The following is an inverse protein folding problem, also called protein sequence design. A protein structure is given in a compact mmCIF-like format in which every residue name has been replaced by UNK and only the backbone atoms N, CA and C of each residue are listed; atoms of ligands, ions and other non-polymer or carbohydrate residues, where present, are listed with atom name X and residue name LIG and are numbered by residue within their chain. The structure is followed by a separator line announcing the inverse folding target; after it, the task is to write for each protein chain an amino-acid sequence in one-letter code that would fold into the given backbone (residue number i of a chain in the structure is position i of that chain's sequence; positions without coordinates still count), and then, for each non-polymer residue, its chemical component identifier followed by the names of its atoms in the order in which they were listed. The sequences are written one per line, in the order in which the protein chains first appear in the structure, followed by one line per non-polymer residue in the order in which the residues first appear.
data_IF_106416501461
#
_entry.id   IF_106416501461
#
_cell.length_a   1.000
_cell.length_b   1.000
_cell.length_c   1.000
_cell.angle_alpha   90.00
_cell.angle_beta   90.00
_cell.angle_gamma   90.00
#
_symmetry.space_group_name_H-M   'P 1'
#
loop_
_entity.id
_entity.type
_entity.pdbx_description
1 polymer ?
#
# COMPACT_ATOMS: atom_id res chain seq x y z
N UNK A 1 -18.16 -5.02 -13.27
CA UNK A 1 -17.55 -3.50 -13.02
C UNK A 1 -16.55 -3.26 -14.54
N UNK A 2 -16.95 -1.86 -14.56
CA UNK A 2 -16.31 -1.59 -16.20
C UNK A 2 -15.09 -0.21 -15.94
N UNK A 3 -14.14 0.26 -16.67
CA UNK A 3 -12.84 0.78 -16.61
C UNK A 3 -13.54 2.23 -15.81
N UNK A 4 -14.36 2.60 -16.27
CA UNK A 4 -14.88 4.25 -15.49
C UNK A 4 -15.54 3.95 -14.09
N UNK A 5 -15.94 3.15 -13.90
CA UNK A 5 -16.71 2.66 -12.34
C UNK A 5 -15.40 1.87 -11.22
N UNK A 6 -14.82 1.13 -11.88
CA UNK A 6 -13.28 0.69 -11.10
C UNK A 6 -12.39 2.22 -11.11
N UNK A 7 -12.25 2.99 -12.34
CA UNK A 7 -11.79 4.09 -11.89
C UNK A 7 -12.27 4.78 -10.93
N UNK A 8 -13.78 5.32 -10.48
CA UNK A 8 -14.36 6.46 -9.69
C UNK A 8 -14.04 5.14 -8.20
N UNK A 9 -14.11 4.03 -7.89
CA UNK A 9 -14.06 3.69 -7.10
C UNK A 9 -12.31 3.72 -6.45
N UNK A 10 -11.20 3.40 -7.31
CA UNK A 10 -10.03 3.59 -7.15
C UNK A 10 -9.68 5.49 -6.83
N UNK A 11 -9.65 6.19 -7.29
CA UNK A 11 -9.61 7.59 -7.19
C UNK A 11 -9.54 7.84 -5.40
N UNK A 12 -10.36 7.62 -5.05
CA UNK A 12 -10.66 7.79 -3.54
C UNK A 12 -10.29 6.67 -2.60
N UNK A 13 -9.21 6.03 -2.56
CA UNK A 13 -8.63 4.79 -1.86
C UNK A 13 -7.43 4.84 -2.38
N UNK A 14 -6.47 5.70 -2.58
CA UNK A 14 -4.92 5.73 -3.08
C UNK A 14 -4.47 5.47 -1.83
N UNK A 15 -4.92 5.62 -0.65
CA UNK A 15 -4.49 5.31 0.83
C UNK A 15 -4.08 4.21 0.82
N UNK A 16 -4.99 3.07 0.51
CA UNK A 16 -5.07 1.50 0.86
C UNK A 16 -3.80 1.02 0.43
N UNK A 17 -3.92 0.22 1.57
CA UNK A 17 -2.41 -0.97 1.57
C UNK A 17 -2.55 -1.83 0.04
N UNK A 18 -3.95 -1.88 -0.37
CA UNK A 18 -4.47 -3.00 -1.79
C UNK A 18 -4.20 -2.26 -3.06
N UNK A 19 -4.14 -0.85 -3.33
CA UNK A 19 -4.28 0.27 -4.08
C UNK A 19 -2.41 0.53 -4.47
N UNK A 20 -1.44 0.89 -2.70
CA UNK A 20 -0.10 0.64 -2.95
C UNK A 20 0.74 -0.66 -4.10
N UNK A 21 -0.03 -1.62 -3.22
CA UNK A 21 0.44 -2.93 -3.51
C UNK A 21 -0.20 -3.45 -5.57
N UNK A 22 -1.32 -2.68 -5.62
CA UNK A 22 -1.55 -2.96 -7.33
C UNK A 22 -1.45 -2.32 -8.01
N UNK A 23 -0.73 -0.93 -7.70
CA UNK A 23 0.55 -0.45 -7.96
C UNK A 23 1.76 -0.85 -8.66
N UNK A 24 2.29 -1.23 -7.72
CA UNK A 24 3.60 -1.77 -7.35
C UNK A 24 3.63 -3.38 -8.03
N UNK A 25 2.96 -3.74 -8.24
CA UNK A 25 2.82 -4.81 -9.17
C UNK A 25 2.63 -4.35 -10.72
N UNK A 26 1.60 -3.11 -11.17
CA UNK A 26 1.83 -3.02 -12.57
C UNK A 26 2.96 -2.26 -13.11
N UNK A 27 3.14 -1.54 -12.31
CA UNK A 27 4.78 -0.43 -12.64
C UNK A 27 6.12 -0.57 -12.24
N UNK A 28 6.12 -1.21 -11.21
CA UNK A 28 7.41 -1.96 -10.22
C UNK A 28 7.76 -3.25 -10.40
N UNK A 29 7.66 -4.29 -11.38
CA UNK A 29 7.61 -5.25 -11.42
C UNK A 29 7.50 -6.28 -13.28
N UNK A 30 8.77 -6.26 -13.61
CA UNK A 30 8.47 -6.60 -15.08
C UNK A 30 7.82 -8.15 -15.70
N UNK A 31 7.51 -8.81 -14.46
CA UNK A 31 6.53 -10.30 -14.85
C UNK A 31 5.12 -10.22 -13.93
N UNK A 32 4.63 -8.67 -13.67
CA UNK A 32 3.64 -8.70 -13.03
C UNK A 32 3.54 -9.24 -11.40
N UNK A 33 4.45 -10.18 -11.34
CA UNK A 33 3.89 -10.97 -10.09
C UNK A 33 4.98 -10.88 -8.64
N UNK A 34 4.06 -10.93 -7.66
CA UNK A 34 5.09 -10.58 -6.18
C UNK A 34 4.68 -11.33 -5.20
N UNK A 35 5.27 -12.32 -4.21
CA UNK A 35 4.90 -12.53 -2.81
C UNK A 35 4.47 -12.08 -1.80
N UNK A 36 3.78 -12.43 -0.81
CA UNK A 36 3.58 -11.67 0.22
C UNK A 36 4.71 -10.74 1.32
N UNK A 37 5.81 -11.50 0.84
CA UNK A 37 6.38 -11.52 2.15
C UNK A 37 7.23 -9.82 1.14
N UNK A 38 7.32 -10.01 -0.04
CA UNK A 38 8.10 -8.54 -0.98
C UNK A 38 7.10 -7.36 -0.73
N UNK A 39 5.84 -7.51 -1.43
CA UNK A 39 5.15 -6.77 -1.21
C UNK A 39 5.15 -5.71 0.50
N UNK A 40 5.25 -6.70 1.29
CA UNK A 40 5.43 -6.66 2.90
C UNK A 40 6.51 -5.83 2.97
N UNK A 41 7.71 -6.23 2.33
CA UNK A 41 9.37 -5.30 2.53
C UNK A 41 9.15 -4.15 1.67
N UNK A 42 8.71 -3.98 0.85
CA UNK A 42 8.43 -2.80 -0.09
C UNK A 42 7.40 -1.79 0.55
N UNK A 43 6.72 -1.94 1.08
CA UNK A 43 5.55 -1.08 0.57
C UNK A 43 5.15 -0.70 3.00
N UNK A 44 6.15 -1.50 3.81
CA UNK A 44 5.47 -2.10 5.07
C UNK A 44 5.79 -0.40 5.52
N UNK A 45 6.55 0.83 5.22
CA UNK A 45 6.40 2.02 5.81
C UNK A 45 6.07 3.01 5.16
N UNK A 46 5.43 2.92 3.56
CA UNK A 46 4.60 3.78 3.11
C UNK A 46 3.32 3.80 3.60
N UNK A 47 3.08 2.50 3.89
CA UNK A 47 1.77 2.19 4.17
C UNK A 47 1.30 2.29 5.84
N UNK A 48 2.26 2.69 6.46
CA UNK A 48 2.19 2.88 7.82
C UNK A 48 1.59 3.76 8.37
N UNK A 49 0.75 4.03 8.93
CA UNK A 49 0.12 5.38 10.00
C UNK A 49 0.97 5.73 11.57
N UNK A 50 2.03 5.24 11.58
CA UNK A 50 3.10 5.72 12.34
C UNK A 50 4.52 6.39 11.72
N UNK A 51 4.69 7.33 12.15
CA UNK A 51 5.78 8.11 11.50
C UNK A 51 6.70 7.45 11.56
N UNK A 52 7.45 6.48 13.01
CA UNK A 52 8.59 6.31 13.14
C UNK A 52 8.14 4.10 12.94
N UNK A 53 7.38 4.02 13.32
CA UNK A 53 6.92 2.39 12.98
C UNK A 53 6.23 1.77 11.86
N UNK A 54 6.44 0.89 11.02
CA UNK A 54 6.37 0.14 10.20
C UNK A 54 4.79 -0.70 10.56
N UNK A 55 4.26 -0.38 9.70
CA UNK A 55 2.75 -1.27 9.46
C UNK A 55 3.46 -2.73 10.64
N UNK A 56 2.36 -3.42 11.37
CA UNK A 56 2.77 -4.57 11.67
C UNK A 56 2.53 -5.61 10.24
N UNK A 57 2.65 -6.39 10.21
CA UNK A 57 2.89 -7.49 9.33
C UNK A 57 1.26 -8.10 9.17
N UNK A 58 0.79 -8.62 10.10
CA UNK A 58 -0.76 -9.01 10.22
C UNK A 58 -1.57 -8.18 9.72
N UNK A 59 -1.19 -6.73 9.65
CA UNK A 59 -2.12 -5.45 9.64
C UNK A 59 -2.19 -5.59 8.36
N UNK A 60 -0.63 -5.29 7.67
CA UNK A 60 -0.57 -5.41 5.88
C UNK A 60 -1.45 -6.91 5.57
N UNK A 61 -1.24 -7.65 5.66
CA UNK A 61 -1.51 -8.82 5.07
C UNK A 61 -3.36 -8.72 5.04
N UNK A 62 -3.78 -8.20 6.31
CA UNK A 62 -5.14 -8.46 5.94
C UNK A 62 -5.89 -7.01 5.44
N UNK A 63 -5.09 -5.91 5.31
CA UNK A 63 -5.61 -4.50 4.27
C UNK A 63 -5.17 -5.36 2.43
N UNK A 64 -4.22 -5.99 2.53
CA UNK A 64 -3.57 -6.78 1.28
C UNK A 64 -4.79 -7.71 0.68
N UNK A 65 -5.31 -8.07 1.53
CA UNK A 65 -6.81 -9.44 0.94
C UNK A 65 -7.57 -8.45 0.13
N UNK A 66 -7.73 -7.56 0.50
CA UNK A 66 -8.87 -6.71 -0.85
C UNK A 66 -8.66 -6.69 -2.07
N UNK A 67 -7.14 -6.85 -2.53
CA UNK A 67 -6.82 -6.79 -3.98
C UNK A 67 -7.47 -8.03 -4.87
N UNK A 68 -7.26 -9.29 -3.89
CA UNK A 68 -8.25 -10.39 -4.64
C UNK A 68 -9.73 -9.97 -4.53
N UNK A 69 -10.21 -8.76 -4.14
CA UNK A 69 -11.94 -8.72 -4.50
C UNK A 69 -12.29 -8.21 -5.71
N UNK A 70 -10.96 -7.07 -5.95
CA UNK A 70 -11.22 -6.44 -7.14
C UNK A 70 -10.83 -7.59 -8.67
N UNK A 71 -12.28 -6.27 -9.15
CA UNK A 71 -12.96 -7.09 -10.78
C UNK A 71 -12.77 -5.75 -11.41
N UNK A 72 -12.58 -6.21 -12.98
CA UNK A 72 -12.68 -5.41 -14.29
C UNK A 72 -12.98 -5.99 -15.01
N UNK A 73 -14.23 -5.74 -15.55
CA UNK A 73 -14.38 -6.50 -17.07
C UNK A 73 -15.57 -7.80 -16.27
N UNK A 74 -15.76 -8.46 -15.53
CA UNK A 74 -15.93 -9.52 -14.50
C UNK A 74 -14.98 -10.25 -14.64
N UNK A 75 -13.48 -9.93 -14.75
CA UNK A 75 -12.59 -10.80 -14.05
C UNK A 75 -11.63 -10.27 -13.25
N UNK A 76 -11.32 -10.85 -12.53
CA UNK A 76 -10.48 -10.42 -11.58
C UNK A 76 -8.91 -10.21 -11.87
N UNK A 77 -8.74 -9.11 -11.34
CA UNK A 77 -7.71 -8.45 -11.65
C UNK A 77 -6.53 -9.05 -10.89
N UNK A 78 -7.09 -9.30 -9.89
CA UNK A 78 -5.47 -10.21 -9.30
C UNK A 78 -5.67 -11.49 -8.77
N UNK A 79 -5.06 -12.64 -9.26
CA UNK A 79 -5.48 -13.83 -9.32
C UNK A 79 -3.89 -14.06 -7.68
N UNK A 80 -4.26 -15.08 -7.12
CA UNK A 80 -3.67 -15.50 -5.68
C UNK A 80 -3.12 -17.40 -6.20
N UNK A 81 -1.66 -17.70 -6.16
CA UNK A 81 -1.48 -18.99 -6.40
C UNK A 81 -1.33 -19.39 -5.04
N UNK A 82 -1.21 -20.74 -4.99
CA UNK A 82 -0.90 -21.95 -3.79
C UNK A 82 0.53 -21.77 -3.41
N UNK A 83 1.68 -20.96 -3.54
CA UNK A 83 3.13 -20.77 -4.02
C UNK A 83 3.10 -19.38 -2.85
N UNK A 84 2.08 -18.70 -2.43
CA UNK A 84 1.84 -17.09 -1.95
C UNK A 84 1.95 -16.46 -2.73
N UNK A 85 2.05 -16.38 -3.99
CA UNK A 85 2.52 -15.11 -5.08
C UNK A 85 1.16 -14.34 -5.88
N UNK A 86 1.08 -13.18 -5.56
CA UNK A 86 -0.26 -12.21 -6.40
C UNK A 86 0.10 -12.17 -8.07
N UNK A 87 -0.35 -12.36 -8.87
CA UNK A 87 -0.02 -12.14 -10.33
C UNK A 87 -1.32 -11.18 -10.70
N UNK A 88 -1.44 -10.43 -11.94
CA UNK A 88 -2.52 -9.26 -12.79
C UNK A 88 -2.76 -10.53 -13.70
N UNK A 89 -3.91 -11.05 -13.86
CA UNK A 89 -4.75 -11.36 -14.27
C UNK A 89 -5.66 -10.92 -15.09
N UNK A 90 -5.71 -9.29 -15.83
CA UNK A 90 -6.48 -8.72 -16.62
C UNK A 90 -5.50 -8.32 -17.55
N UNK A 91 -5.20 -7.49 -19.04
CA UNK A 91 -4.47 -6.93 -20.05
C UNK A 91 -4.00 -6.20 -19.13
N UNK A 92 -2.35 -5.91 -19.01
CA UNK A 92 -1.52 -4.75 -18.47
C UNK A 92 -1.71 -3.49 -18.78
N UNK A 93 -1.88 -3.19 -19.98
CA UNK A 93 -2.00 -2.36 -20.83
C UNK A 93 -2.97 -1.49 -20.25
N UNK A 94 -4.32 -1.69 -20.20
CA UNK A 94 -5.50 -1.53 -19.96
C UNK A 94 -5.46 -1.17 -18.23
N UNK A 95 -4.94 -1.89 -17.14
CA UNK A 95 -4.80 -1.20 -15.91
C UNK A 95 -4.01 -0.17 -15.27
N UNK A 96 -2.80 -0.05 -16.19
CA UNK A 96 -1.82 0.94 -16.66
C UNK A 96 -2.38 2.25 -16.87
N UNK A 97 -3.34 2.66 -17.75
CA UNK A 97 -4.48 3.66 -18.14
C UNK A 97 -5.19 3.83 -17.41
N UNK A 98 -5.75 3.01 -16.42
CA UNK A 98 -6.75 3.38 -15.37
C UNK A 98 -5.68 3.91 -14.11
N UNK A 99 -4.98 3.43 -13.82
CA UNK A 99 -3.93 3.84 -12.72
C UNK A 99 -3.09 4.91 -12.65
N UNK A 100 -3.12 5.15 -14.12
CA UNK A 100 -2.01 6.45 -14.41
C UNK A 100 -3.51 7.84 -13.95
N UNK A 101 -4.46 7.39 -14.91
CA UNK A 101 -5.52 8.02 -14.47
C UNK A 101 -6.14 8.84 -13.33
N UNK A 102 -6.01 7.01 -12.41
CA UNK A 102 -6.48 7.64 -11.25
C UNK A 102 -5.54 8.25 -10.02
N UNK A 103 -4.13 8.12 -10.46
CA UNK A 103 -2.89 9.13 -9.84
C UNK A 103 -2.25 7.94 -8.97
N UNK A 104 -0.95 8.37 -8.42
CA UNK A 104 0.06 7.77 -7.53
C UNK A 104 -0.67 7.53 -6.05
N UNK A 105 0.00 5.82 -5.91
CA UNK A 105 -0.51 5.77 -4.18
C UNK A 105 -0.31 6.83 -3.31
N UNK A 106 -1.12 7.26 -2.02
CA UNK A 106 -0.85 8.79 -1.26
C UNK A 106 -0.46 7.62 0.16
N UNK A 107 1.14 8.05 0.30
CA UNK A 107 1.21 7.34 1.77
C UNK A 107 0.44 8.60 3.15
N UNK A 108 -0.16 7.84 3.80
CA UNK A 108 -0.71 7.97 5.33
C UNK A 108 0.04 8.44 6.33
N UNK A 109 1.92 7.95 6.15
CA UNK A 109 2.56 8.15 6.90
C UNK A 109 2.76 9.95 7.29
N UNK A 110 2.00 10.14 8.27
CA UNK A 110 2.74 11.15 9.13
C UNK A 110 4.41 11.83 8.69
N UNK A 111 4.43 13.41 8.50
CA UNK A 111 5.99 13.57 8.40
C UNK A 111 6.22 14.41 9.46
N UNK A 112 6.98 13.58 10.35
CA UNK A 112 7.21 14.43 11.32
C UNK A 112 8.59 15.22 10.79
N UNK A 113 8.39 16.47 11.30
CA UNK A 113 9.54 17.38 10.49
C UNK A 113 10.95 17.40 11.73
N UNK A 114 11.83 17.57 11.30
CA UNK A 114 13.65 17.41 12.12
C UNK A 114 13.16 17.90 13.85
N UNK A 115 12.43 19.45 13.72
CA UNK A 115 12.34 20.30 14.98
C UNK A 115 11.22 19.53 15.98
N UNK A 116 10.33 18.98 15.13
CA UNK A 116 9.26 18.12 15.89
C UNK A 116 9.96 17.10 16.51
N UNK A 117 10.82 16.28 16.08
CA UNK A 117 10.92 14.90 16.58
C UNK A 117 12.12 15.26 17.80
N UNK A 118 13.19 16.34 17.49
CA UNK A 118 13.87 16.47 18.83
C UNK A 118 13.13 17.28 19.46
N UNK A 119 12.18 17.85 19.89
CA UNK A 119 11.34 18.15 20.67
C UNK A 119 10.76 17.12 21.19
N UNK A 120 9.74 15.76 21.13
CA UNK A 120 9.44 14.85 21.80
C UNK A 120 10.67 14.10 22.34
N UNK A 121 12.06 13.98 21.43
CA UNK A 121 13.40 13.84 22.61
C UNK A 121 13.47 14.19 23.39
N UNK A 122 13.47 15.55 23.65
CA UNK A 122 13.60 16.27 24.76
C UNK A 122 12.80 15.98 25.66
N UNK A 123 11.49 16.14 25.32
CA UNK A 123 10.02 16.16 26.47
C UNK A 123 10.42 14.65 27.24
N UNK A 124 10.56 13.57 26.30
CA UNK A 124 10.47 11.91 26.46
C UNK A 124 11.99 12.09 27.61
N UNK A 125 13.38 12.55 27.30
CA UNK A 125 14.08 12.70 28.58
C UNK A 125 14.06 13.56 29.78
N UNK A 126 13.18 14.38 29.11
CA UNK A 126 12.62 15.48 30.72
C UNK A 126 11.73 14.88 31.79
N UNK A 127 11.22 14.33 30.99
CA UNK A 127 9.90 13.51 32.05
C UNK A 127 10.22 12.41 32.82
N UNK A 128 10.81 11.44 32.44
CA UNK A 128 11.68 10.45 33.08
C UNK A 128 12.77 10.26 34.15
N UNK A 129 13.75 11.72 34.12
CA UNK A 129 14.61 11.69 34.53
C UNK A 129 14.77 12.62 35.90
N UNK A 130 13.66 13.37 36.12
CA UNK A 130 13.22 14.54 37.64
C UNK A 130 12.81 13.36 38.67
N UNK A 131 12.76 12.06 38.60
CA UNK A 131 11.46 11.09 39.57
C UNK A 131 12.65 10.41 40.26
N UNK A 132 13.83 9.59 39.85
CA UNK A 132 14.91 8.98 40.53
C UNK A 132 16.14 9.24 41.34
#
# INVERSE_FOLDING_TARGET
ITPEKFLDYIKNRRDKIWYHALHYLVFNIEDHIASKALLFDVLKEVTSKSPIDPIPEHKFYFGLGYILRLNLNDKRIVRFFRNGKFKINTKVEILKEILEEAGEPISTRPIIKEEEKKKMFKDFLGEDFLDI
#
